data_IF_682967791167
#
_entry.id   IF_682967791167
#
_cell.length_a   1.000
_cell.length_b   1.000
_cell.length_c   1.000
_cell.angle_alpha   90.00
_cell.angle_beta   90.00
_cell.angle_gamma   90.00
#
_symmetry.space_group_name_H-M   'P 1'
#
loop_
_entity.id
_entity.type
_entity.pdbx_description
1 polymer ?
#
# COMPACT_ATOMS: atom_id res chain seq x y z
N UNK A 1 3.73 3.86 10.65
CA UNK A 1 2.60 4.30 11.32
C UNK A 1 1.54 4.61 10.03
N UNK A 2 0.61 4.11 9.90
CA UNK A 2 -0.58 4.19 8.99
C UNK A 2 -1.35 4.99 8.58
N UNK A 3 -2.11 5.54 7.88
CA UNK A 3 -3.62 6.81 8.08
C UNK A 3 -4.24 6.99 7.15
N UNK A 4 -5.29 6.49 6.99
CA UNK A 4 -6.17 6.27 5.68
C UNK A 4 -6.84 7.47 5.99
N UNK A 5 -6.81 8.86 5.25
CA UNK A 5 -7.48 10.02 5.18
C UNK A 5 -8.90 9.81 3.78
N UNK A 6 -9.85 10.22 4.00
CA UNK A 6 -11.15 10.32 3.18
C UNK A 6 -11.32 11.49 3.04
N UNK A 7 -10.81 12.32 2.28
CA UNK A 7 -11.50 13.63 1.96
C UNK A 7 -12.71 13.61 1.47
N UNK A 8 -13.46 14.84 1.61
CA UNK A 8 -14.68 14.50 1.27
C UNK A 8 -14.65 14.66 -0.51
N UNK A 9 -15.63 14.03 -0.99
CA UNK A 9 -16.18 13.97 -2.59
C UNK A 9 -14.29 13.06 -3.25
N UNK A 10 -13.19 12.61 -2.82
CA UNK A 10 -12.65 12.27 -3.91
C UNK A 10 -11.75 11.05 -3.00
N UNK A 11 -10.84 10.64 -3.96
CA UNK A 11 -10.07 9.53 -3.38
C UNK A 11 -9.67 9.21 -2.32
N UNK A 12 -9.65 8.48 -1.54
CA UNK A 12 -8.44 8.16 -0.35
C UNK A 12 -7.13 8.30 -0.40
N UNK A 13 -6.76 8.72 0.30
CA UNK A 13 -5.16 8.64 0.33
C UNK A 13 -4.50 7.74 1.86
N UNK A 14 -3.68 6.93 1.60
CA UNK A 14 -2.70 5.67 2.93
C UNK A 14 -2.08 7.12 3.02
N UNK A 15 -1.57 7.17 3.98
CA UNK A 15 -0.37 8.01 4.66
C UNK A 15 0.40 7.00 5.58
N UNK A 16 1.93 7.20 4.88
CA UNK A 16 2.52 6.52 6.02
C UNK A 16 3.63 7.32 6.81
N UNK A 17 3.67 7.65 8.02
CA UNK A 17 5.52 7.81 8.30
C UNK A 17 6.18 6.82 8.55
N UNK A 18 7.25 6.95 8.09
CA UNK A 18 8.45 6.00 8.14
C UNK A 18 9.54 6.32 8.97
N UNK A 19 10.22 5.72 10.13
CA UNK A 19 11.55 6.23 10.18
C UNK A 19 12.52 4.84 10.10
N UNK A 20 13.59 5.22 9.21
CA UNK A 20 14.35 3.78 9.31
C UNK A 20 15.83 4.39 9.84
N UNK A 21 16.34 3.62 10.82
CA UNK A 21 17.63 3.72 11.77
C UNK A 21 18.90 3.58 10.93
N UNK A 22 19.98 4.90 11.21
CA UNK A 22 21.01 5.01 9.96
C UNK A 22 21.29 3.78 9.95
N UNK A 23 22.00 2.17 10.65
CA UNK A 23 22.48 1.37 10.87
C UNK A 23 21.40 -0.13 10.54
N UNK A 24 20.38 0.26 9.98
CA UNK A 24 19.21 -0.93 9.96
C UNK A 24 19.79 -2.17 9.09
N UNK A 25 19.42 -3.51 9.52
CA UNK A 25 19.84 -4.08 8.54
C UNK A 25 18.88 -4.78 7.69
N UNK A 26 19.42 -5.43 6.56
CA UNK A 26 18.56 -6.14 6.24
C UNK A 26 17.09 -6.70 5.79
N UNK A 27 16.72 -7.04 6.98
CA UNK A 27 15.70 -7.60 7.14
C UNK A 27 14.52 -6.33 7.36
N UNK A 28 15.18 -5.02 7.83
CA UNK A 28 14.43 -3.61 7.62
C UNK A 28 13.31 -3.82 6.25
N UNK A 29 14.07 -4.19 5.07
CA UNK A 29 13.97 -3.87 3.60
C UNK A 29 12.80 -5.24 3.36
N UNK A 30 12.70 -6.41 3.74
CA UNK A 30 11.86 -7.58 3.94
C UNK A 30 10.66 -7.18 4.84
N UNK A 31 10.80 -6.44 5.72
CA UNK A 31 9.56 -6.31 6.60
C UNK A 31 9.23 -4.73 6.05
N UNK A 32 9.80 -4.04 5.64
CA UNK A 32 8.89 -2.52 5.01
C UNK A 32 8.46 -2.88 3.55
N UNK A 33 8.98 -3.80 2.51
CA UNK A 33 8.52 -4.45 1.65
C UNK A 33 6.84 -4.97 1.91
N UNK A 34 6.78 -5.97 3.18
CA UNK A 34 5.90 -6.53 3.25
C UNK A 34 4.83 -5.64 3.48
N UNK A 35 5.06 -5.05 4.77
CA UNK A 35 3.91 -3.61 5.11
C UNK A 35 3.27 -3.35 3.76
N UNK A 36 4.56 -2.48 2.81
CA UNK A 36 3.99 -1.63 1.25
C UNK A 36 2.95 -2.88 1.14
N UNK A 37 3.59 -3.75 0.96
CA UNK A 37 2.52 -4.58 0.01
C UNK A 37 1.01 -4.87 0.58
N UNK A 38 0.91 -5.16 1.84
CA UNK A 38 -0.21 -5.09 2.79
C UNK A 38 -0.96 -3.99 2.27
N UNK A 39 -0.40 -2.81 2.82
CA UNK A 39 -1.32 -1.50 2.93
C UNK A 39 -1.63 -0.99 1.06
N UNK A 40 -0.45 -1.17 -0.06
CA UNK A 40 -0.96 -1.25 -0.95
C UNK A 40 -2.66 -2.20 -1.57
N UNK A 41 -2.24 -3.12 -1.20
CA UNK A 41 -3.89 -4.08 -1.16
C UNK A 41 -4.94 -3.16 -0.79
N UNK A 42 -4.63 -2.14 0.11
CA UNK A 42 -5.76 -1.41 0.80
C UNK A 42 -6.50 -0.48 0.17
N UNK A 43 -5.19 0.31 -0.75
CA UNK A 43 -5.15 1.57 -1.36
C UNK A 43 -3.90 1.65 -2.29
N UNK A 44 -4.22 2.20 -3.63
CA UNK A 44 -3.35 2.29 -4.78
C UNK A 44 -2.78 3.72 -4.20
N UNK A 45 -3.52 4.97 -3.98
CA UNK A 45 -3.00 5.76 -3.29
C UNK A 45 -2.04 6.28 -2.04
N UNK A 46 -0.97 5.97 -2.49
CA UNK A 46 0.16 5.76 -1.03
C UNK A 46 0.53 6.72 -1.30
N UNK A 47 0.99 7.78 0.41
CA UNK A 47 2.09 8.49 0.05
C UNK A 47 2.87 8.17 1.51
N UNK A 48 4.46 7.86 1.20
CA UNK A 48 5.53 7.63 2.76
C UNK A 48 6.35 8.91 2.78
N UNK A 49 6.36 9.08 4.04
CA UNK A 49 6.83 10.15 4.20
C UNK A 49 8.09 10.07 5.86
N UNK A 50 9.29 10.65 5.84
CA UNK A 50 9.47 10.19 7.14
C UNK A 50 11.44 10.27 6.37
N UNK A 51 11.66 10.05 7.63
CA UNK A 51 13.35 9.96 7.67
C UNK A 51 14.00 8.60 7.24
N UNK A 52 14.54 8.40 6.51
CA UNK A 52 14.83 6.82 5.97
C UNK A 52 16.45 6.74 6.34
N UNK A 53 17.30 8.12 6.75
CA UNK A 53 18.73 7.81 6.75
C UNK A 53 19.52 7.02 5.95
N UNK A 54 18.93 7.47 4.60
CA UNK A 54 19.22 7.11 3.25
C UNK A 54 19.63 8.33 2.09
N UNK A 55 20.72 8.70 2.33
CA UNK A 55 21.10 10.14 1.43
C UNK A 55 20.83 10.07 0.13
N UNK A 56 19.95 10.72 -0.65
CA UNK A 56 19.55 10.26 -1.87
C UNK A 56 20.62 11.73 -2.79
N UNK A 57 21.27 11.80 -2.55
CA UNK A 57 22.29 12.68 -3.20
C UNK A 57 23.71 11.53 -3.51
N UNK A 58 23.81 11.03 -2.93
CA UNK A 58 25.13 9.81 -2.85
C UNK A 58 24.79 9.00 -4.71
N UNK A 59 25.83 9.11 -5.35
CA UNK A 59 25.76 7.78 -6.32
C UNK A 59 25.72 6.50 -6.17
N UNK A 60 25.85 6.14 -5.06
CA UNK A 60 25.91 4.72 -4.83
C UNK A 60 24.61 4.30 -4.63
N UNK A 61 23.10 5.05 -4.49
CA UNK A 61 21.84 4.62 -4.47
C UNK A 61 20.94 3.48 -5.45
N UNK A 62 22.04 3.23 -5.98
CA UNK A 62 21.23 1.88 -7.40
C UNK A 62 20.12 0.96 -6.59
N UNK A 63 20.72 0.30 -5.52
CA UNK A 63 19.99 -0.64 -4.81
C UNK A 63 18.86 0.08 -3.61
N UNK A 64 18.94 1.16 -3.57
CA UNK A 64 17.82 1.91 -2.81
C UNK A 64 16.84 2.14 -3.91
N UNK A 65 17.14 2.96 -5.30
CA UNK A 65 16.13 3.44 -6.47
C UNK A 65 15.76 2.48 -6.84
N UNK A 66 16.27 1.12 -7.27
CA UNK A 66 15.43 -0.14 -7.64
C UNK A 66 14.55 -0.55 -6.85
N UNK A 67 14.71 -0.67 -5.62
CA UNK A 67 14.04 -1.18 -4.40
C UNK A 67 12.76 -0.37 -4.46
N UNK A 68 12.98 0.50 -4.79
CA UNK A 68 11.71 1.85 -4.42
C UNK A 68 11.19 1.90 -5.59
N UNK A 69 11.54 2.03 -6.69
CA UNK A 69 11.41 1.83 -8.23
C UNK A 69 10.04 0.45 -8.51
N UNK A 70 10.71 -0.72 -7.93
CA UNK A 70 9.83 -2.21 -8.04
C UNK A 70 8.70 -2.10 -7.46
N UNK A 71 8.41 -0.99 -6.52
CA UNK A 71 6.88 -0.52 -5.65
C UNK A 71 6.54 0.32 -6.18
N UNK A 72 6.96 0.90 -7.15
CA UNK A 72 6.23 1.89 -8.11
C UNK A 72 6.32 2.90 -6.85
N UNK A 73 6.67 3.44 -7.01
CA UNK A 73 7.29 4.62 -5.58
C UNK A 73 8.13 5.69 -6.14
N UNK A 74 7.87 6.79 -6.29
CA UNK A 74 8.67 8.06 -6.74
C UNK A 74 8.88 8.98 -5.73
N UNK A 75 10.34 9.24 -5.56
CA UNK A 75 10.94 10.29 -4.32
C UNK A 75 10.43 11.85 -4.97
N UNK A 76 9.73 12.44 -4.21
CA UNK A 76 9.22 13.72 -4.72
C UNK A 76 9.96 15.03 -4.09
N UNK A 77 11.13 14.66 -3.14
CA UNK A 77 12.13 15.61 -2.55
C UNK A 77 12.99 16.05 -2.80
N UNK A 78 13.92 16.89 -3.85
CA UNK A 78 14.91 17.49 -4.29
C UNK A 78 16.01 18.08 -3.76
N UNK A 79 15.61 19.36 -2.43
CA UNK A 79 16.11 19.77 -1.47
C UNK A 79 16.77 18.94 -0.72
N UNK A 80 18.20 19.17 0.09
CA UNK A 80 18.77 18.89 1.32
C UNK A 80 17.97 19.03 2.15
N UNK A 81 17.80 18.08 3.37
CA UNK A 81 16.64 17.77 4.44
C UNK A 81 17.68 17.88 5.63
N UNK A 82 18.74 17.53 5.49
CA UNK A 82 19.21 17.77 6.96
C UNK A 82 20.69 18.50 6.87
N UNK A 83 21.08 19.38 7.37
CA UNK A 83 21.83 20.06 7.02
C UNK A 83 22.87 20.25 8.04
N UNK A 84 24.21 20.33 9.10
CA UNK A 84 24.39 20.39 9.50
C UNK A 84 26.26 21.69 9.12
N UNK A 85 26.97 21.64 10.43
CA UNK A 85 28.18 22.41 10.05
C UNK A 85 29.31 21.66 9.12
N UNK A 86 29.03 20.45 9.21
CA UNK A 86 29.94 19.51 8.14
C UNK A 86 29.85 19.01 7.01
N UNK A 87 27.82 18.83 7.00
CA UNK A 87 27.27 17.67 5.92
C UNK A 87 26.03 18.62 5.49
N UNK A 88 25.47 18.07 4.43
CA UNK A 88 24.32 18.67 3.73
C UNK A 88 23.85 17.42 3.17
N UNK A 89 22.84 16.69 3.58
CA UNK A 89 22.63 15.16 3.36
C UNK A 89 20.49 15.45 2.67
N UNK A 90 20.15 14.50 2.12
CA UNK A 90 18.52 14.10 1.51
C UNK A 90 18.07 12.98 2.08
N UNK A 91 17.75 12.91 3.61
CA UNK A 91 17.62 11.30 4.28
C UNK A 91 16.17 11.90 4.46
N UNK A 92 15.14 12.59 5.05
CA UNK A 92 14.02 13.12 4.78
C UNK A 92 13.23 12.85 3.40
N UNK A 93 12.60 11.93 3.31
CA UNK A 93 12.42 11.51 2.01
C UNK A 93 10.52 11.32 1.87
N UNK A 94 9.80 12.31 0.92
CA UNK A 94 8.45 11.80 0.86
C UNK A 94 8.39 10.51 -0.79
N UNK A 95 7.63 9.96 -0.80
CA UNK A 95 7.36 8.89 -1.52
C UNK A 95 6.03 8.62 -2.35
N UNK A 96 5.34 9.12 -3.46
CA UNK A 96 4.33 8.67 -3.77
C UNK A 96 4.35 7.53 -4.96
N UNK A 97 2.99 6.65 -4.83
CA UNK A 97 2.44 6.26 -5.46
C UNK A 97 1.60 6.34 -6.96
N UNK A 98 1.56 8.05 -7.03
CA UNK A 98 0.84 9.06 -7.64
C UNK A 98 1.72 10.15 -7.74
N UNK A 99 3.14 10.07 -8.69
CA UNK A 99 3.36 11.49 -8.65
C UNK A 99 2.88 12.62 -9.46
N UNK A 100 2.20 12.30 -10.21
CA UNK A 100 0.82 13.03 -11.11
C UNK A 100 -0.17 13.89 -9.64
N UNK A 101 -0.28 13.15 -8.79
CA UNK A 101 -1.43 14.19 -7.44
C UNK A 101 -0.64 15.04 -6.88
N UNK A 102 0.93 15.44 -7.18
CA UNK A 102 1.70 15.99 -6.04
C UNK A 102 1.73 17.15 -6.78
N UNK A 103 1.55 18.22 -6.52
CA UNK A 103 1.43 19.83 -7.18
C UNK A 103 2.67 20.95 -6.81
N UNK A 104 3.33 20.12 -5.25
CA UNK A 104 4.60 20.87 -4.88
C UNK A 104 5.02 20.11 -4.03
N UNK A 105 6.53 20.42 -3.95
CA UNK A 105 7.47 19.69 -2.62
C UNK A 105 8.36 20.79 -2.59
N UNK A 106 8.33 21.41 -1.29
CA UNK A 106 9.00 22.56 -0.88
C UNK A 106 9.88 22.29 0.63
N UNK A 107 11.43 22.09 0.20
CA UNK A 107 12.67 22.06 1.56
C UNK A 107 12.58 23.52 2.03
N UNK A 108 11.48 24.12 3.19
CA UNK A 108 12.06 25.59 3.64
C UNK A 108 13.60 25.22 4.78
N UNK A 109 14.61 26.03 4.20
CA UNK A 109 15.78 26.20 4.76
C UNK A 109 15.79 27.06 6.32
N UNK A 110 14.62 26.55 7.22
CA UNK A 110 14.73 27.20 8.33
C UNK A 110 13.91 26.06 9.31
N UNK A 111 14.76 25.95 10.54
CA UNK A 111 14.49 24.94 11.71
C UNK A 111 14.97 25.21 12.75
N UNK A 112 14.44 24.22 13.93
CA UNK A 112 15.18 24.56 15.10
C UNK A 112 16.43 23.65 15.38
N UNK A 113 15.93 22.35 14.73
CA UNK A 113 17.12 21.38 14.34
C UNK A 113 18.26 21.11 13.25
N UNK A 114 18.52 20.55 13.13
CA UNK A 114 19.93 19.88 11.99
C UNK A 114 18.99 19.58 10.57
N UNK A 115 18.01 19.09 11.21
CA UNK A 115 16.70 18.77 10.23
C UNK A 115 15.65 19.97 9.56
N UNK A 116 15.98 20.31 8.48
CA UNK A 116 14.41 21.22 7.77
C UNK A 116 13.28 20.54 7.82
N UNK A 117 11.90 20.93 7.48
CA UNK A 117 10.72 20.54 7.60
C UNK A 117 10.59 20.41 5.73
N UNK A 118 9.74 19.56 5.59
CA UNK A 118 9.12 19.27 4.03
C UNK A 118 7.90 19.68 4.07
N UNK A 119 7.09 20.64 2.80
CA UNK A 119 6.03 20.84 2.53
C UNK A 119 5.48 20.30 1.38
N UNK A 120 4.27 19.46 1.89
CA UNK A 120 4.30 18.63 0.11
C UNK A 120 2.25 18.93 0.30
N UNK A 121 1.91 19.75 -0.87
CA UNK A 121 1.02 20.10 -1.60
C UNK A 121 0.55 19.14 -2.39
N UNK A 122 -0.84 18.55 -2.00
CA UNK A 122 -1.07 16.82 -2.94
C UNK A 122 -2.80 17.80 -3.40
N UNK A 123 -2.61 17.42 -4.74
CA UNK A 123 -3.64 17.69 -5.35
C UNK A 123 -4.90 17.10 -5.15
N UNK A 124 -5.86 17.46 -4.67
CA UNK A 124 -7.19 17.18 -4.35
C UNK A 124 -8.40 16.60 -5.30
N UNK A 125 -7.85 16.95 -6.89
CA UNK A 125 -8.76 16.85 -7.41
C UNK A 125 -8.86 15.30 -8.69
N UNK A 126 -8.33 14.31 -7.96
CA UNK A 126 -8.57 12.61 -8.79
C UNK A 126 -9.99 12.65 -8.07
N UNK A 127 -10.63 13.33 -9.62
CA UNK A 127 -12.27 12.63 -9.61
C UNK A 127 -12.34 11.10 -9.13
N UNK A 128 -13.10 10.68 -7.88
CA UNK A 128 -13.69 9.44 -8.75
C UNK A 128 -13.80 8.99 -9.89
N UNK A 129 -12.74 8.51 -10.84
CA UNK A 129 -13.24 7.85 -11.82
C UNK A 129 -14.16 6.63 -11.59
N UNK A 130 -15.86 6.97 -11.34
CA UNK A 130 -16.52 6.32 -10.78
C UNK A 130 -16.48 5.21 -12.48
N UNK A 131 -15.36 4.44 -12.27
CA UNK A 131 -15.50 2.95 -12.81
C UNK A 131 -17.15 2.96 -12.96
N UNK A 132 -17.81 3.05 -13.58
CA UNK A 132 -18.98 2.11 -13.96
C UNK A 132 -18.48 0.66 -14.56
N UNK A 133 -17.28 0.08 -13.93
CA UNK A 133 -17.00 -1.14 -13.60
C UNK A 133 -18.87 -1.50 -13.07
N UNK A 134 -19.40 -2.06 -13.55
CA UNK A 134 -20.45 -3.14 -13.56
C UNK A 134 -20.00 -4.05 -13.08
N UNK A 135 -18.88 -4.26 -11.51
CA UNK A 135 -18.93 -5.31 -11.13
C UNK A 135 -19.88 -5.74 -10.19
N UNK A 136 -20.32 -6.70 -11.08
CA UNK A 136 -21.42 -7.26 -10.64
C UNK A 136 -21.13 -7.92 -9.14
N UNK A 137 -22.03 -7.71 -8.44
CA UNK A 137 -21.92 -8.18 -7.17
C UNK A 137 -22.72 -9.62 -7.78
N UNK A 138 -21.64 -10.43 -7.71
CA UNK A 138 -21.85 -11.93 -7.51
C UNK A 138 -22.28 -12.58 -6.36
N UNK A 139 -23.61 -13.02 -5.75
CA UNK A 139 -23.80 -13.32 -4.68
C UNK A 139 -24.11 -14.83 -5.14
N UNK A 140 -23.22 -15.86 -4.82
CA UNK A 140 -23.73 -16.80 -4.42
C UNK A 140 -24.70 -17.36 -3.76
N UNK A 141 -25.82 -18.00 -3.59
CA UNK A 141 -26.70 -18.64 -2.56
C UNK A 141 -27.20 -19.71 -3.09
N UNK A 142 -27.55 -20.68 -2.16
CA UNK A 142 -28.51 -22.29 -2.48
C UNK A 142 -29.90 -21.65 -2.64
N UNK A 143 -30.31 -21.82 -3.84
CA UNK A 143 -31.45 -21.55 -4.05
C UNK A 143 -32.49 -22.78 -3.65
N UNK A 144 -33.36 -23.07 -2.78
CA UNK A 144 -34.64 -23.80 -1.95
C UNK A 144 -35.53 -23.90 -2.63
N UNK A 145 -36.08 -22.91 -3.63
CA UNK A 145 -37.70 -22.64 -4.42
C UNK A 145 -37.97 -24.27 -4.72
N UNK A 146 -37.28 -25.34 -5.28
CA UNK A 146 -37.34 -26.74 -6.12
C UNK A 146 -36.73 -27.55 -5.22
N UNK A 147 -36.77 -27.36 -3.93
CA UNK A 147 -35.97 -28.20 -3.24
C UNK A 147 -36.60 -29.33 -2.75
N UNK A 148 -36.17 -30.72 -3.50
CA UNK A 148 -37.05 -32.39 -3.29
C UNK A 148 -36.33 -32.57 -2.08
N UNK A 149 -36.57 -32.61 -1.04
CA UNK A 149 -36.13 -33.37 0.26
C UNK A 149 -36.31 -35.21 -0.26
N UNK A 150 -36.93 -35.73 -0.59
CA UNK A 150 -37.07 -37.54 -0.98
C UNK A 150 -35.68 -37.48 -2.26
N UNK A 151 -35.60 -36.59 -2.71
CA UNK A 151 -34.46 -36.81 -4.14
C UNK A 151 -33.02 -36.53 -3.55
N UNK A 152 -33.11 -35.42 -2.32
CA UNK A 152 -32.02 -35.23 -1.90
C UNK A 152 -31.65 -36.17 -0.63
N UNK A 153 -32.42 -36.80 -0.13
CA UNK A 153 -32.06 -37.56 0.53
C UNK A 153 -31.70 -39.19 0.28
N UNK A 154 -32.69 -39.65 -1.03
CA UNK A 154 -32.15 -40.78 -1.58
C UNK A 154 -30.62 -40.38 -2.66
N UNK A 155 -30.30 -39.45 -3.01
CA UNK A 155 -28.89 -38.84 -3.34
C UNK A 155 -27.90 -39.25 -2.64
N UNK A 156 -28.11 -38.59 -1.41
CA UNK A 156 -27.29 -38.61 -0.16
C UNK A 156 -27.11 -40.27 0.63
N UNK A 157 -28.32 -40.89 1.10
CA UNK A 157 -27.87 -42.40 1.09
C UNK A 157 -27.32 -43.25 -0.32
N UNK A 158 -27.21 -42.69 -1.33
CA UNK A 158 -26.05 -42.97 -2.25
C UNK A 158 -24.61 -42.97 -2.22
N UNK A 159 -23.94 -41.49 -1.53
CA UNK A 159 -22.78 -41.14 -1.84
C UNK A 159 -22.06 -41.81 -1.24
N UNK A 160 -20.53 -42.28 -1.02
CA UNK A 160 -19.67 -43.12 -0.40
C UNK A 160 -19.30 -42.21 0.87
N UNK A 161 -19.97 -42.20 1.88
CA UNK A 161 -19.59 -41.32 3.21
C UNK A 161 -18.35 -41.58 3.89
N UNK A 162 -17.70 -43.23 3.61
CA UNK A 162 -16.35 -43.58 3.37
C UNK A 162 -15.54 -42.93 3.22
N UNK A 163 -15.91 -41.79 2.08
CA UNK A 163 -14.54 -40.82 1.72
C UNK A 163 -14.40 -39.60 1.97
N UNK A 164 -15.42 -39.36 2.82
CA UNK A 164 -15.65 -37.95 2.92
C UNK A 164 -13.88 -36.82 3.77
N UNK A 165 -13.44 -38.09 4.32
CA UNK A 165 -11.94 -37.45 4.58
C UNK A 165 -11.05 -36.92 4.06
N UNK A 166 -11.20 -36.80 2.57
CA UNK A 166 -10.08 -37.30 1.49
C UNK A 166 -10.77 -36.30 0.49
N UNK A 167 -11.52 -35.47 0.36
CA UNK A 167 -12.12 -34.23 0.27
C UNK A 167 -12.03 -32.72 0.39
N UNK A 168 -11.28 -32.21 -0.20
CA UNK A 168 -10.64 -31.02 0.02
C UNK A 168 -11.88 -29.59 0.21
N UNK A 169 -12.73 -29.67 -0.76
CA UNK A 169 -13.98 -28.70 -0.96
C UNK A 169 -15.50 -29.92 -0.66
N UNK A 170 -15.89 -29.09 0.71
CA UNK A 170 -17.21 -29.55 1.09
C UNK A 170 -18.08 -29.51 -0.26
N UNK A 171 -18.46 -28.54 -0.65
CA UNK A 171 -19.48 -28.08 -1.96
C UNK A 171 -19.05 -29.44 -3.21
N UNK A 172 -18.30 -29.76 -3.26
CA UNK A 172 -17.99 -30.98 -4.29
C UNK A 172 -19.11 -32.22 -3.96
N UNK A 173 -19.65 -32.47 -2.86
CA UNK A 173 -20.30 -33.75 -2.21
C UNK A 173 -21.53 -33.79 -2.65
N UNK A 174 -22.18 -32.39 -2.87
CA UNK A 174 -23.97 -32.18 -3.21
C UNK A 174 -24.38 -31.01 -4.16
#
# INVERSE_FOLDING_TARGET
MWFKIFPKRNQSVLLCFVYRPPNSQTSWYDNFEKEFINAHSINDNILLMGDFNIDYMKTLLIRWSNFISTLGLHQMVIDPTRVTSTSVTLIDHIYSTNPTNIIDVTVPSYAPSDHYPISCTVNRFTKLIKNKSSSHLEIQYRNFKTFNEELFLNNLSKQPLNVIHEISDQNDLI
#
